data_IF_282828206798
#
_entry.id   IF_282828206798
#
_cell.length_a   1.000
_cell.length_b   1.000
_cell.length_c   1.000
_cell.angle_alpha   90.00
_cell.angle_beta   90.00
_cell.angle_gamma   90.00
#
_symmetry.space_group_name_H-M   'P 1'
#
loop_
_entity.id
_entity.type
_entity.pdbx_description
1 polymer ?
#
# COMPACT_ATOMS: atom_id res chain seq x y z
N UNK A 1 -15.89 29.88 8.90
CA UNK A 1 -14.49 29.37 8.99
C UNK A 1 -13.43 29.43 7.35
N UNK A 2 -12.83 30.09 7.43
CA UNK A 2 -11.75 31.05 6.77
C UNK A 2 -10.42 30.15 6.24
N UNK A 3 -10.92 29.55 5.33
CA UNK A 3 -9.98 28.51 4.45
C UNK A 3 -9.12 29.72 3.75
N UNK A 4 -8.01 29.31 4.16
CA UNK A 4 -6.43 30.08 3.67
C UNK A 4 -6.04 29.16 2.30
N UNK A 5 -6.53 29.78 1.30
CA UNK A 5 -6.49 29.62 -0.16
C UNK A 5 -4.60 30.15 -0.32
N UNK A 6 -3.40 29.82 -0.53
CA UNK A 6 -2.18 30.49 -0.95
C UNK A 6 -2.17 30.09 -1.88
N UNK A 7 -2.21 30.41 -3.28
CA UNK A 7 -1.35 29.86 -4.59
C UNK A 7 -0.23 30.63 -4.22
N UNK A 8 0.84 29.32 -4.92
CA UNK A 8 2.41 29.68 -4.73
C UNK A 8 3.13 30.57 -5.04
N UNK A 9 3.57 31.20 -4.70
CA UNK A 9 4.11 32.23 -5.60
C UNK A 9 4.95 32.28 -6.50
N UNK A 10 4.31 32.52 -7.80
CA UNK A 10 5.44 32.63 -9.02
C UNK A 10 6.34 33.45 -8.51
N UNK A 11 7.73 32.94 -8.55
CA UNK A 11 9.20 33.45 -8.73
C UNK A 11 9.39 34.40 -10.02
N UNK A 12 8.18 35.40 -9.95
CA UNK A 12 8.63 36.32 -11.04
C UNK A 12 10.42 37.10 -10.92
N UNK A 13 11.29 36.36 -11.02
CA UNK A 13 12.59 36.65 -11.08
C UNK A 13 12.92 37.35 -12.85
N UNK A 14 13.19 38.56 -13.34
CA UNK A 14 13.53 39.50 -14.42
C UNK A 14 14.56 38.31 -14.97
N UNK A 15 14.50 37.33 -15.53
CA UNK A 15 15.81 36.49 -16.49
C UNK A 15 14.85 36.19 -17.86
N UNK A 16 13.83 36.55 -18.15
CA UNK A 16 13.47 35.64 -19.39
C UNK A 16 13.80 36.97 -20.94
N UNK A 17 14.76 37.89 -20.60
CA UNK A 17 15.16 38.65 -21.54
C UNK A 17 16.57 38.48 -21.99
N UNK A 18 17.36 37.67 -21.74
CA UNK A 18 18.91 37.82 -21.68
C UNK A 18 19.23 35.75 -22.41
N UNK A 19 18.75 34.87 -22.88
CA UNK A 19 19.33 33.47 -22.97
C UNK A 19 18.63 33.34 -24.64
N UNK A 20 18.85 34.51 -25.46
CA UNK A 20 19.06 34.40 -26.78
C UNK A 20 20.70 34.33 -27.20
N UNK A 21 21.24 33.68 -27.74
CA UNK A 21 22.88 33.23 -27.87
C UNK A 21 23.68 32.85 -26.66
N UNK A 22 24.29 31.45 -26.73
CA UNK A 22 25.49 31.01 -26.50
C UNK A 22 25.24 29.74 -26.37
N UNK A 23 25.60 28.99 -28.20
CA UNK A 23 25.86 27.65 -28.50
C UNK A 23 27.06 27.72 -28.42
N UNK A 24 27.92 26.74 -27.39
CA UNK A 24 29.23 26.24 -27.43
C UNK A 24 29.27 25.34 -26.68
N UNK A 25 28.94 24.11 -27.00
CA UNK A 25 29.62 23.19 -26.35
C UNK A 25 31.01 22.13 -26.34
N UNK A 26 30.76 22.65 -24.26
CA UNK A 26 31.65 21.70 -24.26
C UNK A 26 31.83 20.24 -23.78
N UNK A 27 31.89 19.30 -24.65
CA UNK A 27 30.93 17.66 -24.83
C UNK A 27 32.28 17.29 -23.42
N UNK A 28 31.27 17.17 -22.28
CA UNK A 28 31.84 15.84 -21.49
C UNK A 28 32.33 14.75 -21.68
N UNK A 29 33.77 14.34 -21.22
CA UNK A 29 34.28 13.15 -21.72
C UNK A 29 33.12 11.74 -21.24
N UNK A 30 33.12 10.86 -22.11
CA UNK A 30 31.85 10.14 -22.08
C UNK A 30 32.57 8.97 -21.06
N UNK A 31 32.07 8.67 -20.10
CA UNK A 31 32.67 7.58 -19.41
C UNK A 31 33.03 6.92 -19.79
N UNK A 32 34.41 6.05 -19.55
CA UNK A 32 35.18 4.69 -20.07
C UNK A 32 33.80 3.35 -20.03
N UNK A 33 33.03 3.54 -19.31
CA UNK A 33 32.11 2.31 -19.20
C UNK A 33 30.75 2.94 -20.33
N UNK A 34 30.23 3.79 -20.18
CA UNK A 34 29.13 4.14 -21.60
C UNK A 34 29.88 3.66 -22.73
N UNK A 35 31.15 4.03 -23.26
CA UNK A 35 32.16 3.56 -24.14
C UNK A 35 32.41 1.74 -24.94
N UNK A 36 32.11 1.20 -23.31
CA UNK A 36 32.27 -0.61 -23.61
C UNK A 36 30.99 -0.55 -24.02
N UNK A 37 30.03 -0.20 -23.10
CA UNK A 37 28.65 -0.23 -23.63
C UNK A 37 27.77 -0.07 -24.83
N UNK A 38 28.53 0.85 -25.87
CA UNK A 38 28.11 1.53 -26.79
C UNK A 38 29.35 0.25 -27.67
N UNK A 39 30.22 0.25 -27.37
CA UNK A 39 30.93 -0.77 -28.16
C UNK A 39 30.62 -2.20 -28.07
N UNK A 40 30.52 -2.49 -27.14
CA UNK A 40 29.53 -4.08 -26.97
C UNK A 40 27.98 -4.03 -28.33
N UNK A 41 27.26 -3.04 -27.59
CA UNK A 41 26.31 -3.30 -28.67
C UNK A 41 25.74 -2.84 -29.63
N UNK A 42 27.01 -2.03 -30.33
CA UNK A 42 27.14 -1.98 -31.87
C UNK A 42 27.96 -3.50 -32.16
N UNK A 43 28.79 -4.02 -31.82
CA UNK A 43 29.42 -5.35 -32.51
C UNK A 43 28.04 -6.51 -32.03
N UNK A 44 27.05 -6.35 -31.27
CA UNK A 44 26.43 -7.23 -31.39
C UNK A 44 25.28 -6.99 -32.29
N UNK A 45 25.15 -5.65 -32.92
CA UNK A 45 24.24 -5.27 -33.74
C UNK A 45 24.50 -5.61 -35.27
N UNK A 46 25.92 -5.60 -35.28
CA UNK A 46 26.48 -5.54 -36.46
C UNK A 46 27.05 -7.39 -36.63
N UNK A 47 26.72 -8.24 -35.86
CA UNK A 47 26.88 -9.35 -35.82
C UNK A 47 25.50 -10.65 -35.68
N UNK A 48 24.64 -9.52 -35.58
CA UNK A 48 23.12 -10.41 -36.03
C UNK A 48 22.11 -10.39 -37.16
N UNK A 49 22.25 -11.39 -37.74
CA UNK A 49 21.51 -11.53 -39.42
C UNK A 49 20.11 -11.58 -38.99
N UNK A 50 19.02 -10.83 -39.34
CA UNK A 50 17.83 -10.64 -39.80
C UNK A 50 17.25 -9.82 -38.41
N UNK A 51 15.96 -8.41 -38.78
CA UNK A 51 15.68 -8.40 -37.49
C UNK A 51 14.28 -8.89 -37.24
N UNK A 52 14.12 -10.08 -37.38
CA UNK A 52 13.37 -11.17 -36.87
C UNK A 52 13.17 -11.71 -35.66
N UNK A 53 14.72 -12.19 -36.06
CA UNK A 53 15.65 -13.00 -34.53
C UNK A 53 16.32 -11.95 -33.91
N UNK A 54 16.39 -10.53 -34.11
CA UNK A 54 16.44 -9.60 -33.07
C UNK A 54 15.20 -9.35 -32.21
N UNK A 55 14.17 -9.61 -32.44
CA UNK A 55 13.02 -9.05 -31.86
C UNK A 55 12.56 -10.71 -31.18
N UNK A 56 12.90 -11.59 -31.33
CA UNK A 56 13.03 -12.97 -30.85
C UNK A 56 13.99 -12.75 -29.88
N UNK A 57 15.01 -12.39 -30.43
CA UNK A 57 16.16 -12.92 -29.10
C UNK A 57 15.68 -11.67 -27.90
N UNK A 58 15.18 -10.17 -28.18
CA UNK A 58 15.00 -9.18 -26.94
C UNK A 58 13.55 -9.87 -26.47
N UNK A 59 12.46 -10.64 -27.18
CA UNK A 59 11.25 -11.47 -26.34
C UNK A 59 12.03 -12.50 -25.77
N UNK A 60 12.80 -13.17 -26.16
CA UNK A 60 13.52 -14.45 -25.34
C UNK A 60 14.11 -13.66 -24.24
N UNK A 61 15.16 -12.27 -24.38
CA UNK A 61 15.75 -12.17 -23.44
C UNK A 61 14.97 -11.72 -22.01
N UNK A 62 14.19 -10.95 -22.77
CA UNK A 62 12.60 -10.27 -21.74
C UNK A 62 12.44 -11.38 -20.77
N UNK A 63 12.00 -12.73 -21.44
CA UNK A 63 11.33 -13.56 -20.93
C UNK A 63 12.59 -15.09 -20.26
N UNK A 64 13.63 -14.78 -20.44
CA UNK A 64 14.53 -15.48 -19.84
C UNK A 64 14.94 -15.15 -18.97
N UNK A 65 15.35 -13.67 -18.69
CA UNK A 65 15.77 -12.61 -17.82
C UNK A 65 14.62 -12.53 -16.75
N UNK A 66 14.49 -13.94 -15.38
CA UNK A 66 14.50 -13.17 -14.20
C UNK A 66 15.61 -12.38 -13.92
N UNK A 67 14.92 -11.09 -14.39
CA UNK A 67 16.03 -9.82 -13.80
C UNK A 67 16.46 -9.88 -12.62
N UNK A 68 18.02 -10.06 -12.68
CA UNK A 68 18.69 -9.81 -11.76
C UNK A 68 18.89 -8.72 -11.31
N UNK A 69 18.16 -7.47 -11.87
CA UNK A 69 18.52 -6.01 -11.12
C UNK A 69 17.14 -5.29 -10.58
N UNK A 70 17.45 -5.22 -9.61
CA UNK A 70 16.43 -3.96 -8.90
C UNK A 70 15.90 -3.03 -9.85
N UNK A 71 14.21 -3.53 -10.15
CA UNK A 71 13.34 -2.09 -10.70
C UNK A 71 13.68 -1.01 -10.33
N UNK A 72 14.54 0.04 -10.88
CA UNK A 72 14.48 1.43 -10.43
C UNK A 72 13.28 1.75 -11.61
N UNK A 73 12.05 1.81 -11.41
CA UNK A 73 11.71 2.64 -12.34
C UNK A 73 12.56 4.28 -12.96
N UNK A 74 13.11 4.26 -13.94
CA UNK A 74 14.18 5.43 -13.98
C UNK A 74 13.60 6.62 -13.58
N UNK A 75 14.12 8.00 -12.67
CA UNK A 75 13.61 9.18 -12.47
C UNK A 75 13.65 10.02 -13.80
N UNK A 76 12.43 10.51 -13.92
CA UNK A 76 11.98 11.12 -14.89
C UNK A 76 13.50 12.50 -14.77
N UNK A 77 14.14 13.22 -16.00
CA UNK A 77 15.33 13.84 -16.00
C UNK A 77 14.35 14.92 -16.75
N UNK A 78 13.50 15.04 -16.82
CA UNK A 78 12.59 16.13 -17.66
C UNK A 78 11.54 16.81 -16.76
N UNK A 79 11.52 16.93 -15.89
CA UNK A 79 10.91 17.72 -14.60
C UNK A 79 10.78 19.14 -14.93
N UNK A 80 10.25 19.83 -15.29
CA UNK A 80 10.45 21.05 -15.13
C UNK A 80 10.70 21.84 -13.47
N UNK A 81 11.76 22.70 -14.00
CA UNK A 81 11.83 23.02 -12.38
C UNK A 81 11.10 24.00 -11.40
N UNK A 82 9.88 24.54 -12.21
CA UNK A 82 8.72 25.05 -11.79
C UNK A 82 7.57 24.20 -11.36
N UNK A 83 7.66 22.94 -11.54
CA UNK A 83 6.41 22.20 -11.26
C UNK A 83 6.86 21.80 -9.46
N UNK A 84 5.59 21.35 -9.35
CA UNK A 84 5.42 21.10 -8.06
C UNK A 84 6.10 20.04 -7.65
N UNK A 85 6.78 19.88 -6.47
CA UNK A 85 8.00 19.31 -5.63
C UNK A 85 7.39 19.32 -4.10
N UNK A 86 7.41 17.25 -4.00
CA UNK A 86 7.24 17.29 -2.52
C UNK A 86 7.62 17.86 -1.14
N UNK A 87 8.78 18.42 -1.74
CA UNK A 87 9.06 19.56 -0.96
C UNK A 87 8.64 20.73 -0.50
N UNK A 88 7.51 21.14 -1.74
CA UNK A 88 6.62 22.39 -1.23
C UNK A 88 5.81 21.76 -0.53
N UNK A 89 5.44 20.84 0.34
CA UNK A 89 4.03 20.10 1.41
C UNK A 89 5.03 20.22 2.50
N UNK A 90 6.71 19.92 2.55
CA UNK A 90 7.56 20.22 3.71
C UNK A 90 7.58 21.76 4.23
N UNK A 91 7.61 22.64 2.95
CA UNK A 91 8.28 24.01 3.21
C UNK A 91 6.49 24.61 3.71
N UNK A 92 5.18 23.98 3.31
CA UNK A 92 4.27 24.74 3.57
C UNK A 92 3.70 24.04 5.03
N UNK A 93 4.20 22.99 5.25
CA UNK A 93 3.99 22.36 6.57
C UNK A 93 5.15 22.86 7.70
N UNK A 94 5.60 23.88 7.92
CA UNK A 94 7.17 24.67 8.34
C UNK A 94 8.17 23.69 8.64
N UNK A 95 8.62 22.96 7.78
CA UNK A 95 9.42 21.78 7.85
C UNK A 95 10.50 22.10 6.83
N UNK A 96 11.39 21.74 7.47
CA UNK A 96 13.01 22.22 6.83
C UNK A 96 13.63 20.67 5.96
N UNK A 97 12.97 19.72 6.33
CA UNK A 97 13.51 18.59 5.88
C UNK A 97 11.95 17.08 5.18
N UNK A 98 12.55 16.68 4.44
CA UNK A 98 11.32 15.77 4.11
C UNK A 98 11.12 14.49 5.38
N UNK A 99 10.43 13.92 5.46
CA UNK A 99 9.78 13.20 6.03
C UNK A 99 10.28 11.88 6.35
N UNK A 100 10.83 11.49 7.81
CA UNK A 100 11.30 10.02 8.12
C UNK A 100 10.95 8.62 6.81
N UNK A 101 9.47 8.61 7.62
CA UNK A 101 8.60 8.16 6.82
C UNK A 101 7.56 8.29 6.05
N UNK A 102 6.96 8.23 4.98
CA UNK A 102 5.29 8.40 4.56
C UNK A 102 4.84 7.13 3.94
N UNK A 103 3.63 6.82 4.68
CA UNK A 103 3.08 5.73 4.48
C UNK A 103 1.85 6.04 3.79
N UNK A 104 1.84 5.47 2.41
CA UNK A 104 0.50 6.18 1.19
C UNK A 104 -0.52 5.16 1.00
N UNK A 105 -1.79 5.52 1.03
CA UNK A 105 -3.01 4.39 0.79
C UNK A 105 -3.25 5.20 -0.40
N UNK A 106 -3.32 4.63 -1.41
CA UNK A 106 -4.10 4.64 -2.70
C UNK A 106 -5.15 4.09 -2.51
N UNK A 107 -6.48 5.12 -2.71
CA UNK A 107 -7.73 4.74 -2.06
C UNK A 107 -8.49 4.58 -3.60
N UNK A 108 -9.11 3.41 -3.69
CA UNK A 108 -10.04 2.93 -4.75
C UNK A 108 -11.27 3.94 -4.74
N UNK A 109 -11.36 4.21 -5.94
CA UNK A 109 -13.18 5.37 -6.01
C UNK A 109 -14.09 4.77 -5.13
N UNK A 110 -14.58 5.18 -3.68
CA UNK A 110 -15.86 5.04 -3.07
C UNK A 110 -16.86 5.90 -3.09
N UNK A 111 -17.85 5.38 -3.26
CA UNK A 111 -19.14 6.08 -3.22
C UNK A 111 -19.32 6.82 -2.18
N UNK A 112 -19.70 7.84 -2.09
CA UNK A 112 -19.51 9.36 -1.30
C UNK A 112 -20.57 8.73 -0.15
N UNK A 113 -21.43 7.23 -0.51
CA UNK A 113 -22.51 7.16 1.15
C UNK A 113 -21.86 6.31 2.09
N UNK A 114 -21.72 6.38 3.27
CA UNK A 114 -21.16 5.71 4.14
C UNK A 114 -21.86 4.22 4.01
N UNK A 115 -22.90 4.08 4.03
CA UNK A 115 -23.44 2.63 3.82
C UNK A 115 -23.52 1.81 2.72
N UNK A 116 -22.73 2.45 1.08
CA UNK A 116 -22.83 1.80 -0.22
C UNK A 116 -21.93 0.53 0.15
N UNK A 117 -22.10 -0.85 -0.44
CA UNK A 117 -21.25 -1.84 0.17
C UNK A 117 -19.86 -1.58 -0.63
N UNK A 118 -19.36 -0.70 -1.59
CA UNK A 118 -18.03 -0.42 -2.03
C UNK A 118 -17.47 0.16 -0.86
N UNK A 119 -17.81 0.84 0.07
CA UNK A 119 -17.36 1.20 1.43
C UNK A 119 -16.65 0.07 2.28
N UNK A 120 -17.39 -1.35 2.24
CA UNK A 120 -16.80 -2.21 2.50
C UNK A 120 -15.77 -2.74 1.83
N UNK A 121 -15.71 -2.40 0.22
CA UNK A 121 -14.33 -2.91 -0.82
C UNK A 121 -13.05 -2.01 0.21
N UNK A 122 -12.48 -3.00 0.88
CA UNK A 122 -11.29 -2.67 0.98
C UNK A 122 -10.19 -2.88 0.74
N UNK A 123 -9.96 -2.41 -0.92
CA UNK A 123 -9.15 -2.69 -1.49
C UNK A 123 -8.35 -1.46 -2.15
N UNK A 124 -7.45 -0.78 -0.78
CA UNK A 124 -6.68 0.50 -1.25
C UNK A 124 -5.61 -0.74 -1.49
N UNK A 125 -4.39 0.03 -1.82
CA UNK A 125 -2.95 -0.28 -2.26
C UNK A 125 -2.16 0.46 -1.59
N UNK A 126 -0.66 -0.10 -0.63
CA UNK A 126 -0.14 0.76 0.29
C UNK A 126 1.36 0.84 -0.57
N UNK A 127 1.54 1.90 -0.28
CA UNK A 127 3.32 2.48 -0.73
C UNK A 127 4.25 2.88 0.39
N UNK A 128 5.49 2.84 0.52
CA UNK A 128 6.21 3.48 1.48
C UNK A 128 7.51 4.02 0.79
N UNK A 129 7.18 5.85 1.55
CA UNK A 129 8.38 6.53 0.86
C UNK A 129 9.33 6.64 2.05
N UNK A 130 10.34 6.68 2.17
CA UNK A 130 11.17 6.84 3.56
C UNK A 130 12.60 7.89 2.99
N UNK A 131 13.14 8.25 4.21
CA UNK A 131 14.28 8.68 4.32
C UNK A 131 15.21 8.57 4.75
N UNK A 132 16.60 7.72 4.39
CA UNK A 132 17.56 7.63 4.84
C UNK A 132 18.53 8.39 5.65
N UNK A 133 19.26 7.92 6.68
CA UNK A 133 19.75 9.05 7.31
C UNK A 133 20.82 9.86 6.89
N UNK A 134 21.51 9.73 5.63
CA UNK A 134 21.86 10.26 4.66
C UNK A 134 20.97 11.13 3.98
N UNK A 135 19.85 11.14 4.10
CA UNK A 135 19.05 12.21 3.34
C UNK A 135 18.54 11.76 1.67
N UNK A 136 18.67 10.81 1.53
CA UNK A 136 18.55 10.10 0.35
C UNK A 136 17.22 9.31 0.61
N UNK A 137 16.15 9.80 -0.26
CA UNK A 137 14.40 9.34 -0.52
C UNK A 137 14.41 7.66 -1.03
N UNK A 138 13.52 6.86 -0.81
CA UNK A 138 13.33 5.89 -1.22
C UNK A 138 11.79 5.59 -1.55
N UNK A 139 10.73 5.17 -2.34
CA UNK A 139 9.48 5.02 -2.02
C UNK A 139 9.54 3.52 -2.63
N UNK A 140 9.09 2.38 -1.82
CA UNK A 140 8.93 1.17 -2.00
C UNK A 140 7.31 1.05 -2.36
N UNK A 141 7.34 0.26 -3.76
CA UNK A 141 5.91 0.03 -4.42
C UNK A 141 5.80 -1.36 -4.51
N UNK A 142 5.04 -2.40 -3.54
CA UNK A 142 4.97 -4.00 -3.80
C UNK A 142 4.09 -4.31 -4.43
N UNK A 143 4.06 -4.78 -5.44
CA UNK A 143 2.87 -5.24 -6.42
C UNK A 143 2.65 -6.65 -6.92
N UNK A 144 2.06 -7.04 -7.21
CA UNK A 144 2.18 -8.19 -7.95
C UNK A 144 2.50 -8.58 -9.64
N UNK A 145 3.39 -9.74 -9.01
CA UNK A 145 4.33 -9.66 -9.77
C UNK A 145 3.83 -10.36 -11.60
N UNK A 146 4.12 -9.40 -12.19
CA UNK A 146 3.60 -9.39 -13.28
C UNK A 146 4.41 -9.80 -14.19
N UNK A 147 4.52 -10.49 -15.58
CA UNK A 147 5.86 -10.27 -16.54
C UNK A 147 6.31 -9.42 -16.67
N UNK A 148 7.74 -9.47 -16.49
CA UNK A 148 9.05 -8.84 -15.94
C UNK A 148 8.83 -7.39 -14.81
N UNK A 149 7.67 -7.51 -13.99
CA UNK A 149 7.85 -6.93 -12.99
C UNK A 149 8.31 -7.80 -11.21
N UNK A 150 9.10 -6.71 -11.11
CA UNK A 150 9.06 -7.80 -9.30
C UNK A 150 8.13 -7.31 -8.01
N UNK A 151 8.19 -8.44 -7.32
CA UNK A 151 7.27 -8.28 -6.46
C UNK A 151 7.63 -6.77 -5.84
N UNK A 152 8.75 -6.09 -5.53
CA UNK A 152 9.30 -4.77 -5.15
C UNK A 152 9.94 -3.73 -6.15
N UNK A 153 8.90 -2.64 -6.44
CA UNK A 153 9.70 -1.55 -7.29
C UNK A 153 10.05 -0.37 -6.27
N UNK A 154 11.21 -0.01 -6.44
CA UNK A 154 11.99 0.63 -5.94
C UNK A 154 12.43 1.91 -6.60
N UNK A 155 11.70 3.16 -6.24
CA UNK A 155 11.81 4.51 -7.11
C UNK A 155 12.43 5.52 -5.65
N UNK A 156 13.72 5.55 -6.92
CA UNK A 156 14.52 6.97 -6.13
C UNK A 156 14.25 8.09 -5.99
N UNK A 157 13.18 8.21 -6.95
CA UNK A 157 12.44 9.29 -7.38
C UNK A 157 10.84 9.53 -6.77
N UNK A 158 10.48 9.41 -5.31
CA UNK A 158 8.90 9.26 -4.77
C UNK A 158 8.00 10.38 -5.43
N UNK A 159 8.45 11.22 -6.44
CA UNK A 159 7.50 12.21 -7.21
C UNK A 159 6.58 11.32 -8.66
N UNK A 160 7.48 10.61 -8.84
CA UNK A 160 7.20 9.72 -9.85
C UNK A 160 5.90 8.81 -9.97
N UNK A 161 5.75 8.42 -8.43
CA UNK A 161 5.20 7.68 -7.99
C UNK A 161 3.54 8.39 -7.59
N UNK A 162 3.97 9.19 -6.86
CA UNK A 162 2.92 10.28 -6.47
C UNK A 162 2.59 11.32 -7.18
N UNK A 163 3.20 11.77 -7.81
CA UNK A 163 2.63 13.13 -9.24
C UNK A 163 1.92 12.51 -10.33
N UNK A 164 2.75 11.03 -10.73
CA UNK A 164 2.66 10.22 -11.83
C UNK A 164 3.61 10.75 -12.95
N UNK A 165 3.59 10.03 -13.87
CA UNK A 165 4.43 10.49 -15.12
C UNK A 165 3.58 11.16 -16.12
N UNK A 166 4.00 11.79 -16.31
CA UNK A 166 3.21 12.49 -18.16
C UNK A 166 1.53 12.41 -18.11
N UNK A 167 1.06 12.65 -16.91
CA UNK A 167 -0.06 12.67 -16.73
C UNK A 167 -0.92 11.03 -16.48
N UNK A 168 0.43 10.17 -16.15
CA UNK A 168 -0.47 8.85 -16.18
C UNK A 168 -0.02 8.14 -14.38
N UNK A 169 -0.84 7.33 -13.92
CA UNK A 169 -0.54 7.22 -12.84
C UNK A 169 -0.89 7.77 -11.31
N UNK A 170 -0.22 7.73 -10.15
CA UNK A 170 -0.58 8.66 -8.91
C UNK A 170 -1.54 9.17 -9.50
N UNK A 171 -1.49 10.65 -8.68
CA UNK A 171 -2.83 11.87 -8.53
C UNK A 171 -3.46 11.79 -9.48
N UNK A 172 -2.91 11.51 -10.98
CA UNK A 172 -4.11 11.55 -12.57
C UNK A 172 -4.92 10.34 -12.60
N UNK A 173 -4.65 9.32 -11.65
CA UNK A 173 -5.23 8.79 -11.66
C UNK A 173 -6.21 8.09 -10.74
N UNK A 174 -5.69 8.04 -9.11
CA UNK A 174 -6.72 7.83 -7.91
C UNK A 174 -6.20 9.37 -6.92
N UNK A 175 -7.29 9.14 -5.80
CA UNK A 175 -6.94 9.77 -4.83
C UNK A 175 -6.03 8.92 -4.03
N UNK A 176 -5.06 9.46 -3.09
CA UNK A 176 -4.24 8.96 -2.76
C UNK A 176 -4.36 9.90 -1.11
N UNK A 177 -4.49 9.18 -0.09
CA UNK A 177 -4.45 9.66 1.32
C UNK A 177 -3.00 8.96 1.76
N UNK A 178 -1.98 9.87 2.63
CA UNK A 178 -1.00 9.50 3.03
C UNK A 178 -0.32 10.27 4.72
N UNK A 179 -0.48 9.46 5.68
CA UNK A 179 0.39 9.41 6.86
C UNK A 179 1.77 9.49 6.96
N UNK A 180 2.42 10.82 7.47
CA UNK A 180 4.08 11.61 7.77
C UNK A 180 4.30 11.56 8.81
N UNK A 181 5.22 10.85 9.49
CA UNK A 181 5.92 10.78 10.21
C UNK A 181 7.37 11.08 10.34
N UNK A 182 7.67 12.51 10.63
CA UNK A 182 8.65 13.46 10.51
C UNK A 182 10.02 13.20 10.98
N UNK A 183 10.07 12.49 12.43
CA UNK A 183 11.12 12.06 13.00
C UNK A 183 11.13 10.55 13.57
N UNK A 184 12.03 9.85 12.77
CA UNK A 184 12.13 8.57 12.99
C UNK A 184 13.60 7.86 13.67
N UNK A 185 13.86 7.18 14.41
CA UNK A 185 15.36 7.07 15.00
C UNK A 185 16.53 6.50 13.76
N UNK A 186 16.96 6.90 13.28
CA UNK A 186 17.97 6.14 12.04
C UNK A 186 18.56 4.48 11.96
N UNK A 187 18.45 4.24 12.88
CA UNK A 187 18.45 2.82 12.82
C UNK A 187 17.43 2.02 12.63
N UNK A 188 16.32 2.67 12.97
CA UNK A 188 14.86 2.08 12.49
C UNK A 188 14.56 2.28 10.75
N UNK A 189 15.35 3.37 10.53
CA UNK A 189 15.18 3.50 8.99
C UNK A 189 16.29 2.55 8.20
N UNK A 190 16.94 2.31 9.49
CA UNK A 190 17.72 1.18 8.12
C UNK A 190 17.45 -0.37 8.39
N UNK A 191 16.66 -0.70 9.05
CA UNK A 191 16.15 -1.90 9.65
C UNK A 191 15.14 -1.73 8.38
N UNK A 192 14.15 -0.25 8.27
CA UNK A 192 13.22 -1.08 7.53
C UNK A 192 13.70 -0.93 5.65
N UNK A 193 14.44 0.31 5.53
CA UNK A 193 15.46 -0.09 4.14
C UNK A 193 16.05 -1.76 4.33
N UNK A 194 16.85 -2.07 5.12
CA UNK A 194 17.56 -3.51 5.03
C UNK A 194 16.25 -4.39 4.58
N UNK A 195 14.94 -4.63 5.58
CA UNK A 195 13.89 -5.46 4.96
C UNK A 195 13.53 -5.31 3.82
N UNK A 196 12.97 -4.17 3.44
CA UNK A 196 12.89 -3.61 1.61
C UNK A 196 13.70 -4.88 0.92
N UNK A 197 15.06 -4.50 1.05
CA UNK A 197 16.14 -4.97 0.32
C UNK A 197 16.35 -6.65 0.39
N UNK A 198 15.90 -7.39 1.82
CA UNK A 198 16.20 -8.49 1.97
C UNK A 198 14.80 -8.96 1.47
N UNK A 199 13.59 -8.46 0.89
CA UNK A 199 12.70 -8.99 0.08
C UNK A 199 13.12 -9.13 -0.78
N UNK A 200 13.83 -8.15 -1.94
CA UNK A 200 13.50 -8.10 -3.12
C UNK A 200 14.90 -8.92 -3.23
N UNK A 201 16.07 -9.27 -2.50
CA UNK A 201 17.28 -10.46 -2.86
C UNK A 201 16.29 -11.86 -2.92
N UNK A 202 15.63 -11.98 -1.73
CA UNK A 202 14.91 -13.20 -1.14
C UNK A 202 13.90 -13.67 -2.34
N UNK A 203 13.35 -12.80 -3.63
CA UNK A 203 12.24 -13.01 -4.31
C UNK A 203 13.10 -13.38 -5.67
N UNK A 204 14.11 -12.40 -5.90
CA UNK A 204 14.90 -12.90 -7.00
C UNK A 204 16.06 -13.74 -6.63
N UNK A 205 16.39 -14.38 -5.59
CA UNK A 205 17.42 -15.31 -5.28
C UNK A 205 16.84 -17.01 -6.09
N UNK A 206 15.38 -16.92 -5.32
CA UNK A 206 14.58 -18.76 -6.14
C UNK A 206 12.94 -18.11 -6.23
N UNK A 207 12.77 -17.17 -6.97
CA UNK A 207 11.75 -16.86 -7.52
C UNK A 207 10.48 -17.10 -6.91
N UNK A 208 10.75 -17.85 -5.59
CA UNK A 208 9.80 -18.34 -4.94
C UNK A 208 10.11 -18.43 -3.51
N UNK A 209 10.93 -17.41 -2.51
CA UNK A 209 11.33 -17.32 -0.96
C UNK A 209 9.97 -16.15 -0.91
N UNK A 210 9.03 -15.70 -1.62
CA UNK A 210 8.48 -14.76 -1.40
C UNK A 210 7.15 -15.17 -2.09
N UNK A 211 6.05 -14.77 -1.70
CA UNK A 211 4.82 -14.27 -2.43
C UNK A 211 3.70 -13.28 -2.10
N UNK A 212 3.10 -13.41 -3.50
CA UNK A 212 2.37 -12.05 -3.41
C UNK A 212 1.06 -12.71 -3.57
N UNK A 213 0.61 -11.96 -2.31
CA UNK A 213 -1.34 -13.33 -2.09
C UNK A 213 -2.20 -11.83 -1.17
N UNK A 214 -3.29 -12.28 -1.81
CA UNK A 214 -4.38 -10.99 -1.31
C UNK A 214 -5.40 -10.90 -0.49
N UNK A 215 -5.12 -12.67 -0.33
CA UNK A 215 -6.49 -13.55 1.04
C UNK A 215 -6.17 -14.12 1.36
N UNK A 216 -5.11 -15.41 0.60
CA UNK A 216 -5.04 -16.54 1.12
C UNK A 216 -3.41 -16.24 2.24
N UNK A 217 -2.75 -15.76 2.26
CA UNK A 217 -1.43 -15.88 2.74
C UNK A 217 -1.70 -15.49 4.40
N UNK A 218 -3.00 -14.92 5.04
CA UNK A 218 -3.31 -14.51 6.44
C UNK A 218 -3.22 -16.04 7.01
N UNK A 219 -3.49 -16.75 6.81
CA UNK A 219 -4.28 -18.07 7.45
C UNK A 219 -2.96 -18.74 7.22
N UNK A 220 -2.19 -19.02 5.66
CA UNK A 220 -0.86 -19.77 5.55
C UNK A 220 0.27 -19.32 6.85
N UNK A 221 0.19 -17.82 6.77
CA UNK A 221 1.15 -17.66 8.27
C UNK A 221 0.81 -17.78 9.40
N UNK A 222 -0.30 -17.86 9.75
CA UNK A 222 -0.99 -17.98 11.12
C UNK A 222 -0.63 -19.46 11.44
N UNK A 223 -0.75 -19.98 10.67
CA UNK A 223 -0.88 -21.27 10.82
C UNK A 223 0.39 -21.40 10.96
N UNK A 224 1.01 -21.22 10.22
CA UNK A 224 3.03 -21.35 10.08
C UNK A 224 3.51 -21.00 11.53
N UNK A 225 3.18 -19.62 11.89
CA UNK A 225 3.65 -19.02 13.26
C UNK A 225 3.39 -19.92 14.05
N UNK A 226 1.83 -20.57 14.24
CA UNK A 226 1.49 -21.55 15.86
C UNK A 226 2.01 -22.72 15.58
N UNK A 227 2.59 -23.51 14.35
CA UNK A 227 2.95 -24.97 14.07
C UNK A 227 4.37 -24.62 13.60
N UNK A 228 5.50 -23.41 13.96
CA UNK A 228 6.78 -23.28 13.02
C UNK A 228 6.61 -23.90 12.19
N UNK A 229 5.75 -24.50 11.06
CA UNK A 229 5.83 -24.69 9.54
C UNK A 229 6.90 -24.68 8.72
N UNK A 230 7.79 -25.05 7.82
CA UNK A 230 8.63 -24.73 6.90
C UNK A 230 7.89 -24.25 5.73
N UNK A 231 7.04 -23.33 5.60
CA UNK A 231 6.39 -22.57 4.18
C UNK A 231 6.73 -21.04 4.18
N UNK A 232 6.79 -21.01 3.15
CA UNK A 232 6.65 -19.65 2.37
C UNK A 232 5.96 -18.24 2.82
N UNK A 233 6.76 -17.18 3.36
CA UNK A 233 5.77 -15.97 3.74
C UNK A 233 5.53 -15.51 2.25
N UNK A 234 3.69 -15.42 2.33
CA UNK A 234 2.97 -14.86 1.65
C UNK A 234 1.90 -13.53 2.05
N UNK A 235 1.73 -12.53 1.55
CA UNK A 235 1.58 -11.59 1.34
C UNK A 235 0.87 -10.49 0.33
N UNK A 236 0.33 -9.65 0.54
CA UNK A 236 -0.21 -8.54 -0.27
C UNK A 236 1.13 -6.88 -0.02
N UNK A 237 0.50 -6.02 -0.55
CA UNK A 237 1.21 -4.77 -0.40
C UNK A 237 1.63 -4.43 1.30
N UNK A 238 -0.24 -4.41 2.03
CA UNK A 238 -0.23 -3.61 2.95
C UNK A 238 0.32 -4.95 3.95
N UNK A 239 0.82 -6.13 3.92
CA UNK A 239 1.69 -6.86 5.24
C UNK A 239 3.18 -6.65 4.74
N UNK A 240 3.76 -6.54 3.47
CA UNK A 240 5.03 -6.35 3.70
C UNK A 240 5.51 -4.87 3.82
N UNK A 241 4.52 -4.08 3.33
CA UNK A 241 4.87 -2.67 4.07
C UNK A 241 4.85 -2.60 5.73
N UNK A 242 3.87 -3.06 5.94
CA UNK A 242 3.52 -3.03 7.87
C UNK A 242 4.34 -4.02 8.68
N UNK A 243 5.32 -4.79 7.74
CA UNK A 243 6.10 -5.52 8.60
C UNK A 243 7.84 -5.04 8.89
N UNK A 244 7.76 -4.03 7.61
CA UNK A 244 9.22 -3.22 7.87
C UNK A 244 8.65 -2.17 8.60
N UNK A 245 7.40 -1.61 9.10
CA UNK A 245 6.88 -0.69 9.74
C UNK A 245 7.05 -1.09 10.87
N UNK A 246 7.07 -2.28 11.52
CA UNK A 246 7.37 -2.87 12.54
C UNK A 246 8.80 -3.12 12.95
N UNK A 247 9.32 -3.21 11.83
CA UNK A 247 11.00 -3.02 12.50
C UNK A 247 11.48 -1.67 12.66
N UNK A 248 10.81 -0.81 11.38
CA UNK A 248 11.15 0.58 12.49
C UNK A 248 10.65 0.75 13.63
N UNK A 249 9.84 -0.02 14.35
CA UNK A 249 9.18 0.70 15.48
C UNK A 249 8.37 1.25 15.36
N UNK A 250 7.49 1.49 14.02
CA UNK A 250 6.25 3.06 14.14
C UNK A 250 5.20 2.26 14.16
N UNK A 251 4.81 0.85 13.56
CA UNK A 251 3.73 0.04 13.97
C UNK A 251 4.12 -1.27 14.85
N UNK A 252 3.02 -1.38 15.62
CA UNK A 252 2.89 -2.28 16.93
C UNK A 252 2.98 -3.73 15.83
N UNK A 253 2.19 -3.84 15.47
CA UNK A 253 1.85 -4.70 14.60
C UNK A 253 1.77 -4.80 13.27
N UNK A 254 2.03 -6.11 12.84
CA UNK A 254 2.00 -6.40 10.92
C UNK A 254 0.43 -6.14 10.72
N UNK A 255 -0.31 -5.79 9.46
CA UNK A 255 -1.85 -6.20 9.37
C UNK A 255 -1.41 -5.87 7.67
N UNK A 256 -2.62 -6.61 6.86
CA UNK A 256 -2.55 -7.16 5.61
C UNK A 256 -3.87 -5.59 4.63
N UNK A 257 -4.42 -4.84 5.77
CA UNK A 257 -5.22 -4.07 5.46
C UNK A 257 -4.80 -2.54 5.27
N UNK A 258 -4.71 -1.53 4.28
CA UNK A 258 -3.34 -1.00 4.18
C UNK A 258 -3.94 0.51 4.80
N UNK A 259 -5.68 0.34 5.00
CA UNK A 259 -6.41 1.77 5.71
C UNK A 259 -6.34 1.57 7.27
N UNK A 260 -6.27 0.16 7.67
CA UNK A 260 -6.20 -0.08 9.35
C UNK A 260 -4.43 0.28 9.58
N UNK A 261 -3.92 0.00 8.67
CA UNK A 261 -2.19 0.26 8.93
C UNK A 261 -2.29 2.38 8.95
N UNK A 262 -2.81 3.17 8.48
CA UNK A 262 -3.13 4.38 8.07
C UNK A 262 -3.82 4.95 9.41
N UNK A 263 -4.89 3.70 9.91
CA UNK A 263 -5.63 4.40 10.73
C UNK A 263 -4.41 4.21 12.27
N UNK A 264 -3.63 2.84 12.14
CA UNK A 264 -3.16 2.64 13.05
C UNK A 264 -1.91 3.45 13.76
N UNK A 265 -0.99 4.23 12.28
CA UNK A 265 -0.43 5.16 12.40
C UNK A 265 -0.80 6.03 13.08
N UNK A 266 -1.78 6.89 12.43
CA UNK A 266 -2.58 7.90 13.07
C UNK A 266 -2.86 7.71 14.38
N UNK A 267 -3.75 7.09 15.00
CA UNK A 267 -3.83 6.86 16.32
C UNK A 267 -2.90 7.00 17.18
N UNK A 268 -1.99 5.94 16.94
CA UNK A 268 -0.40 6.01 18.19
C UNK A 268 0.49 6.58 18.14
N UNK A 269 1.10 7.23 16.57
CA UNK A 269 1.99 7.83 16.41
C UNK A 269 1.45 9.84 17.30
N UNK A 270 0.57 9.60 16.53
CA UNK A 270 -0.36 11.44 17.21
C UNK A 270 -0.62 11.38 18.65
N UNK A 271 -1.12 10.02 19.18
CA UNK A 271 -1.54 9.60 20.77
C UNK A 271 0.39 10.55 21.43
N UNK A 272 1.31 9.97 20.78
CA UNK A 272 2.77 10.17 21.04
C UNK A 272 3.17 10.92 21.25
N UNK A 273 3.24 11.95 19.93
CA UNK A 273 3.66 13.03 19.62
C UNK A 273 2.64 13.85 18.11
N UNK A 274 1.66 14.43 18.61
CA UNK A 274 1.02 14.85 17.41
C UNK A 274 1.63 15.89 16.28
N UNK A 275 2.59 16.56 16.95
CA UNK A 275 3.44 17.29 15.95
C UNK A 275 4.64 16.65 15.10
N UNK A 276 4.33 15.37 15.55
CA UNK A 276 5.23 14.27 14.73
C UNK A 276 4.76 13.97 13.44
N UNK A 277 3.39 14.18 13.17
CA UNK A 277 2.66 13.64 12.45
C UNK A 277 1.48 14.42 11.20
N UNK A 278 1.78 14.28 10.54
CA UNK A 278 1.27 14.95 9.12
C UNK A 278 0.06 14.23 8.39
N UNK A 279 -0.60 14.57 7.76
CA UNK A 279 -1.95 13.57 7.11
C UNK A 279 -1.80 14.61 5.66
N UNK A 280 -1.58 13.84 4.37
CA UNK A 280 -1.61 14.73 3.47
C UNK A 280 -2.14 14.14 2.70
N UNK A 281 -3.53 14.72 2.08
CA UNK A 281 -4.44 14.32 1.24
C UNK A 281 -4.36 14.90 -0.50
N UNK A 282 -3.90 13.79 -1.39
CA UNK A 282 -3.74 14.41 -2.95
C UNK A 282 -5.32 13.59 -3.12
N UNK A 283 -5.84 14.91 -4.03
CA UNK A 283 -7.09 15.13 -4.61
C UNK A 283 -6.49 14.79 -6.03
N UNK A 284 -7.37 13.83 -6.67
CA UNK A 284 -7.33 12.31 -7.88
C UNK A 284 -7.62 14.60 -9.07
N UNK A 285 -6.77 14.56 -9.91
CA UNK A 285 -6.93 15.31 -10.84
C UNK A 285 -7.89 15.21 -12.00
N UNK A 286 -9.07 16.16 -12.15
CA UNK A 286 -10.15 16.04 -13.26
C UNK A 286 -9.41 16.20 -14.36
N UNK A 287 -9.53 14.85 -15.50
CA UNK A 287 -9.24 15.01 -16.56
C UNK A 287 -9.26 13.78 -17.52
N UNK A 288 -9.23 11.88 -16.56
CA UNK A 288 -9.47 11.31 -17.37
C UNK A 288 -10.71 10.37 -16.49
N UNK A 289 -11.57 10.63 -16.86
CA UNK A 289 -12.78 10.20 -15.69
C UNK A 289 -13.30 8.97 -16.79
N UNK A 290 -12.35 8.14 -16.71
CA UNK A 290 -12.66 6.98 -17.12
C UNK A 290 -12.89 5.64 -16.13
N UNK A 291 -13.67 6.12 -15.18
CA UNK A 291 -13.49 4.85 -14.17
C UNK A 291 -13.52 3.93 -14.85
N UNK A 292 -12.48 3.21 -14.04
CA UNK A 292 -12.25 1.65 -14.57
C UNK A 292 -13.48 0.93 -13.65
N UNK A 293 -13.93 0.40 -14.63
CA UNK A 293 -15.51 -0.70 -14.34
C UNK A 293 -15.28 -1.75 -12.81
N UNK A 294 -13.77 -1.64 -12.44
CA UNK A 294 -13.45 -2.80 -11.54
C UNK A 294 -13.60 -2.12 -10.62
N UNK A 295 -13.30 -0.81 -10.43
CA UNK A 295 -13.37 0.25 -8.69
C UNK A 295 -14.83 0.68 -8.41
N UNK A 296 -15.61 0.10 -9.46
CA UNK A 296 -17.73 0.49 -9.24
C UNK A 296 -18.02 -0.88 -8.36
N UNK A 297 -17.66 -1.98 -8.50
CA UNK A 297 -18.15 -3.20 -7.91
C UNK A 297 -17.28 -3.42 -6.48
N UNK A 298 -16.66 -1.91 -5.73
CA UNK A 298 -16.46 -2.57 -4.05
C UNK A 298 -16.86 -3.79 -3.15
N UNK A 299 -17.95 -4.47 -3.52
CA UNK A 299 -18.66 -5.76 -2.89
C UNK A 299 -18.07 -6.79 -3.58
N UNK A 300 -16.79 -7.65 -3.17
CA UNK A 300 -16.62 -8.58 -3.38
C UNK A 300 -17.15 -9.69 -2.09
N UNK A 301 -16.97 -11.29 -2.43
CA UNK A 301 -17.55 -12.32 -1.52
C UNK A 301 -16.24 -12.27 -0.42
N UNK A 302 -15.34 -11.93 -0.67
CA UNK A 302 -13.97 -11.72 -0.13
C UNK A 302 -13.98 -10.54 1.41
N UNK A 303 -15.49 -9.66 0.87
CA UNK A 303 -15.87 -8.39 2.09
C UNK A 303 -16.32 -8.92 2.52
N UNK A 304 -17.19 -10.07 2.67
CA UNK A 304 -17.66 -11.03 3.48
C UNK A 304 -17.20 -11.79 4.25
N UNK A 305 -15.92 -12.04 3.65
CA UNK A 305 -14.85 -13.36 4.89
C UNK A 305 -14.13 -12.36 5.30
N UNK A 306 -14.01 -10.99 5.53
CA UNK A 306 -13.20 -10.30 5.71
C UNK A 306 -14.02 -9.20 6.97
N UNK A 307 -15.31 -9.82 6.48
CA UNK A 307 -16.42 -9.19 7.96
C UNK A 307 -16.21 -10.30 9.03
N UNK A 308 -16.31 -11.38 8.69
CA UNK A 308 -16.35 -12.56 9.93
C UNK A 308 -15.28 -12.44 10.70
N UNK A 309 -14.01 -12.39 9.86
CA UNK A 309 -12.63 -13.19 10.15
C UNK A 309 -12.06 -11.60 10.76
N UNK A 310 -12.01 -10.42 10.51
CA UNK A 310 -11.61 -9.18 10.26
C UNK A 310 -12.85 -8.07 10.58
N UNK A 311 -13.52 -8.24 11.27
CA UNK A 311 -14.46 -7.38 11.67
C UNK A 311 -13.68 -5.40 12.48
N UNK A 312 -13.25 -5.59 13.23
CA UNK A 312 -12.10 -4.30 13.76
C UNK A 312 -11.81 -3.98 12.71
N UNK A 313 -10.76 -4.33 11.79
CA UNK A 313 -10.54 -3.96 10.81
C UNK A 313 -11.79 -2.95 9.59
N UNK A 314 -12.56 -3.81 9.52
CA UNK A 314 -13.76 -3.30 9.21
C UNK A 314 -14.39 -2.10 9.70
N UNK A 315 -14.23 -1.63 10.62
CA UNK A 315 -15.24 -1.37 11.72
C UNK A 315 -14.55 0.43 11.27
N UNK A 316 -13.02 -0.11 11.73
CA UNK A 316 -12.01 1.08 11.31
C UNK A 316 -11.99 1.54 9.83
N UNK A 317 -11.84 0.82 8.96
CA UNK A 317 -12.25 1.24 8.12
C UNK A 317 -13.22 2.00 7.27
N UNK A 318 -14.03 1.64 8.15
CA UNK A 318 -15.56 2.36 7.74
C UNK A 318 -15.96 3.54 9.07
N UNK A 319 -14.80 3.55 10.09
CA UNK A 319 -15.11 4.41 10.81
C UNK A 319 -14.32 6.33 10.62
N UNK A 320 -13.30 5.56 9.47
CA UNK A 320 -12.59 6.61 8.52
C UNK A 320 -12.15 6.74 7.29
N UNK A 321 -13.66 6.32 6.76
CA UNK A 321 -14.54 6.21 5.49
C UNK A 321 -13.34 7.55 4.31
N UNK A 322 -13.92 8.70 4.93
CA UNK A 322 -13.05 9.77 4.37
C UNK A 322 -11.82 10.36 5.42
N UNK A 323 -11.03 9.88 5.10
CA UNK A 323 -9.96 9.80 4.89
C UNK A 323 -9.32 11.84 4.39
N UNK A 324 -9.91 12.24 3.89
CA UNK A 324 -9.82 14.00 3.49
C UNK A 324 -10.44 15.07 4.64
N UNK A 325 -11.57 13.88 6.10
CA UNK A 325 -11.27 14.62 6.50
C UNK A 325 -9.99 14.56 8.05
N UNK A 326 -9.43 13.89 7.87
CA UNK A 326 -7.91 14.06 8.81
C UNK A 326 -6.83 14.85 7.88
N UNK A 327 -7.05 15.66 6.46
CA UNK A 327 -5.86 15.89 6.28
C UNK A 327 -5.66 17.22 6.68
N UNK A 328 -4.35 17.04 7.14
CA UNK A 328 -3.55 18.60 7.43
C UNK A 328 -3.30 19.61 6.47
N UNK A 329 -2.85 18.86 5.43
CA UNK A 329 -2.36 19.50 3.95
C UNK A 329 -3.46 18.67 2.55
N UNK A 330 -4.36 19.72 2.23
CA UNK A 330 -4.87 19.07 0.82
C UNK A 330 -4.23 19.69 -0.42
N UNK A 331 -3.01 18.30 -1.18
CA UNK A 331 -3.08 19.02 -2.41
C UNK A 331 -4.10 18.45 -3.72
N UNK A 332 -4.28 19.65 -4.25
CA UNK A 332 -5.44 19.71 -5.46
C UNK A 332 -5.18 20.59 -6.77
N UNK A 333 -5.80 20.86 -7.16
CA UNK A 333 -5.66 21.66 -8.50
C UNK A 333 -7.16 22.33 -8.68
N UNK A 334 -7.24 23.96 -9.11
CA UNK A 334 -8.74 24.51 -9.62
C UNK A 334 -8.99 23.72 -11.13
N UNK A 335 -10.60 23.49 -10.77
CA UNK A 335 -11.06 22.53 -12.03
C UNK A 335 -11.42 23.34 -13.40
N UNK A 336 -10.03 24.92 -13.34
CA UNK A 336 -9.84 25.41 -14.94
C UNK A 336 -8.87 25.31 -15.36
N UNK A 337 -7.68 24.20 -14.47
CA UNK A 337 -6.28 24.48 -15.33
C UNK A 337 -6.38 22.97 -16.40
N UNK A 338 -6.10 23.33 -17.67
CA UNK A 338 -5.69 22.09 -18.29
C UNK A 338 -4.99 20.86 -18.24
N UNK A 339 -5.14 19.94 -18.59
CA UNK A 339 -4.67 18.64 -18.62
C UNK A 339 -3.27 18.53 -18.30
N UNK A 340 -2.37 19.61 -19.28
CA UNK A 340 -1.19 19.60 -19.42
C UNK A 340 -0.49 20.31 -18.45
N UNK A 341 -1.13 21.45 -18.04
CA UNK A 341 -0.44 22.22 -16.80
C UNK A 341 -0.92 22.13 -15.17
N UNK A 342 -1.62 20.88 -15.19
CA UNK A 342 -2.27 20.47 -14.01
C UNK A 342 -1.25 19.61 -12.58
N UNK A 343 -0.12 19.19 -13.42
CA UNK A 343 1.53 19.24 -11.89
C UNK A 343 1.74 20.28 -12.09
N UNK A 344 1.70 21.38 -13.10
CA UNK A 344 2.63 22.85 -12.37
C UNK A 344 1.96 23.53 -11.91
N UNK A 345 0.10 23.78 -11.28
CA UNK A 345 -0.68 24.63 -10.68
C UNK A 345 -1.22 23.46 -9.59
N UNK A 346 -0.08 22.62 -8.71
CA UNK A 346 -1.24 22.23 -7.53
C UNK A 346 -1.05 23.37 -6.52
N UNK A 347 -2.22 23.13 -5.80
CA UNK A 347 -2.45 24.37 -4.56
C UNK A 347 -2.36 23.33 -3.43
N UNK A 348 -1.53 24.06 -2.40
CA UNK A 348 -2.17 23.52 -0.81
C UNK A 348 -3.14 24.70 -0.52
N UNK A 349 -3.69 23.78 0.32
CA UNK A 349 -4.89 24.32 1.25
C UNK A 349 -4.19 23.52 2.59
N UNK A 350 -4.34 24.15 3.54
CA UNK A 350 -4.09 24.09 5.16
C UNK A 350 -5.49 23.81 5.82
N UNK A 351 -5.66 22.97 5.95
CA UNK A 351 -7.08 21.83 6.63
C UNK A 351 -6.71 21.68 8.22
N UNK A 352 -7.71 22.56 8.92
CA UNK A 352 -7.87 21.93 10.38
C UNK A 352 -8.60 20.60 10.09
N UNK A 353 -7.63 19.43 10.23
CA UNK A 353 -8.52 18.06 10.20
C UNK A 353 -9.56 17.82 11.03
N UNK A 354 -10.74 17.98 10.60
CA UNK A 354 -12.13 18.05 11.42
C UNK A 354 -12.24 16.56 11.94
N UNK A 355 -11.69 15.30 10.78
CA UNK A 355 -12.04 13.98 11.42
C UNK A 355 -12.09 13.89 12.61
N UNK A 356 -12.88 13.21 13.27
CA UNK A 356 -13.49 13.02 14.87
C UNK A 356 -12.30 11.26 15.11
N UNK A 357 -11.62 11.92 15.48
CA UNK A 357 -10.65 10.10 15.98
C UNK A 357 -11.78 9.17 17.11
N UNK A 358 -12.16 7.77 16.30
CA UNK A 358 -12.91 7.22 17.05
C UNK A 358 -12.55 7.08 18.42
N UNK A 359 -13.12 6.74 19.46
CA UNK A 359 -12.47 6.64 21.28
C UNK A 359 -12.18 5.12 21.02
N UNK A 360 -10.95 5.12 21.80
CA UNK A 360 -10.45 3.53 22.29
C UNK A 360 -11.49 2.46 22.54
N UNK A 361 -12.42 3.10 23.34
CA UNK A 361 -13.36 2.22 24.28
C UNK A 361 -14.31 2.15 23.03
N UNK A 362 -14.55 2.66 22.30
CA UNK A 362 -15.75 2.13 21.30
C UNK A 362 -14.82 1.08 19.93
N UNK A 363 -13.74 1.09 19.87
CA UNK A 363 -13.19 0.22 19.11
C UNK A 363 -12.93 -1.08 19.91
N UNK A 364 -12.88 -1.24 21.53
CA UNK A 364 -12.82 -2.17 22.44
C UNK A 364 -14.25 -2.80 22.67
N UNK A 365 -15.22 -1.90 22.84
CA UNK A 365 -16.26 -2.29 22.77
C UNK A 365 -17.31 -3.29 21.25
N UNK A 366 -16.80 -2.81 20.17
CA UNK A 366 -16.74 -3.13 19.15
C UNK A 366 -16.46 -4.19 18.89
N UNK A 367 -14.97 -4.79 19.15
CA UNK A 367 -14.57 -5.88 19.56
C UNK A 367 -14.52 -6.89 19.92
N UNK A 368 -15.24 -6.70 21.68
CA UNK A 368 -16.06 -7.44 22.32
C UNK A 368 -16.65 -7.38 22.19
N UNK A 369 -18.29 -7.05 21.33
CA UNK A 369 -19.26 -7.52 20.65
C UNK A 369 -18.97 -8.73 20.19
N UNK A 370 -18.32 -8.42 19.21
CA UNK A 370 -17.65 -9.77 18.20
C UNK A 370 -17.65 -10.76 18.81
N UNK A 371 -16.35 -10.49 19.75
CA UNK A 371 -16.20 -11.70 20.04
C UNK A 371 -17.49 -12.31 20.61
N UNK A 372 -18.11 -12.13 21.35
CA UNK A 372 -19.42 -12.06 21.88
C UNK A 372 -20.72 -13.04 20.57
N UNK A 373 -20.91 -12.05 19.73
CA UNK A 373 -21.50 -12.83 18.33
C UNK A 373 -20.56 -14.08 18.00
N UNK A 374 -19.54 -13.76 17.52
CA UNK A 374 -18.94 -15.47 16.84
C UNK A 374 -18.99 -16.58 18.18
N UNK A 375 -18.59 -16.10 19.46
CA UNK A 375 -19.07 -17.03 20.53
C UNK A 375 -20.28 -17.48 20.52
N UNK A 376 -21.30 -16.65 20.48
CA UNK A 376 -22.81 -16.78 20.26
C UNK A 376 -23.27 -17.80 19.35
N UNK A 377 -22.65 -16.76 17.84
CA UNK A 377 -22.72 -18.18 17.03
C UNK A 377 -22.49 -19.70 16.82
N UNK A 378 -21.33 -19.68 17.60
CA UNK A 378 -20.62 -21.09 17.61
C UNK A 378 -21.34 -21.87 18.58
N UNK A 379 -21.82 -21.74 19.71
CA UNK A 379 -22.40 -22.12 20.65
C UNK A 379 -24.01 -22.63 19.95
N UNK A 380 -24.46 -21.36 19.31
CA UNK A 380 -25.59 -22.04 18.88
C UNK A 380 -25.39 -23.30 18.01
N UNK A 381 -24.35 -22.86 16.95
CA UNK A 381 -23.84 -24.06 15.84
C UNK A 381 -23.83 -25.52 16.74
N UNK A 382 -22.56 -25.71 17.84
CA UNK A 382 -22.77 -26.70 18.57
C UNK A 382 -23.83 -27.20 18.97
N UNK A 383 -24.67 -26.59 20.06
CA UNK A 383 -26.18 -27.09 20.34
C UNK A 383 -27.05 -26.79 19.25
N UNK A 384 -27.20 -26.19 18.23
CA UNK A 384 -28.85 -26.70 17.14
C UNK A 384 -28.27 -26.92 15.83
N UNK A 385 -27.26 -27.13 15.67
CA UNK A 385 -26.91 -28.29 14.41
C UNK A 385 -27.34 -29.51 14.32
N UNK A 386 -28.65 -29.83 13.34
CA UNK A 386 -29.50 -30.96 13.97
C UNK A 386 -29.26 -32.48 13.56
N UNK A 387 -27.52 -32.63 13.53
CA UNK A 387 -27.21 -33.90 12.98
C UNK A 387 -26.72 -34.22 14.14
N UNK A 388 -26.73 -34.12 15.17
CA UNK A 388 -26.99 -35.60 16.54
C UNK A 388 -28.42 -36.24 16.54
N UNK A 389 -28.04 -37.37 14.98
CA UNK A 389 -29.19 -38.42 15.16
C UNK A 389 -29.30 -39.15 17.27
N UNK A 390 -29.88 -39.50 17.93
CA UNK A 390 -30.21 -40.51 18.54
C UNK A 390 -29.34 -41.25 18.32
N UNK A 391 -28.26 -42.45 18.56
CA UNK A 391 -28.37 -43.64 18.31
C UNK A 391 -29.61 -44.54 18.27
N UNK A 392 -29.38 -45.11 17.02
CA UNK A 392 -30.32 -46.31 16.25
C UNK A 392 -29.93 -47.23 17.46
N UNK A 393 -29.97 -47.33 18.24
CA UNK A 393 -29.67 -48.61 19.55
C UNK A 393 -29.91 -47.88 21.20
N UNK A 394 -30.80 -48.12 21.66
CA UNK A 394 -31.09 -47.85 22.25
C UNK A 394 -30.43 -47.99 23.52
N UNK A 395 -29.40 -49.40 23.80
CA UNK A 395 -28.64 -49.76 24.86
C UNK A 395 -27.06 -49.46 24.96
N UNK A 396 -26.84 -48.46 24.20
CA UNK A 396 -25.63 -47.78 24.48
C UNK A 396 -25.34 -46.29 25.23
N UNK A 397 -25.53 -46.57 26.19
CA UNK A 397 -24.74 -45.59 27.33
C UNK A 397 -23.99 -44.63 27.07
N UNK A 398 -24.23 -43.64 26.38
CA UNK A 398 -23.11 -41.94 26.15
C UNK A 398 -22.28 -42.95 25.20
N UNK A 399 -22.18 -43.29 23.79
CA UNK A 399 -21.53 -42.73 22.34
C UNK A 399 -22.03 -41.81 21.54
N UNK A 400 -21.66 -40.32 21.94
CA UNK A 400 -21.87 -39.81 20.75
C UNK A 400 -20.67 -40.28 19.65
N UNK A 401 -21.36 -40.96 18.79
CA UNK A 401 -20.96 -41.34 17.46
C UNK A 401 -20.33 -39.59 16.87
N UNK A 402 -19.53 -39.53 17.15
CA UNK A 402 -18.70 -37.99 16.04
C UNK A 402 -18.85 -38.49 14.77
N UNK A 403 -19.97 -38.20 13.91
CA UNK A 403 -19.93 -39.03 13.18
C UNK A 403 -19.04 -39.69 11.79
N UNK A 404 -19.44 -40.66 10.77
CA UNK A 404 -18.98 -41.32 10.18
C UNK A 404 -18.15 -40.28 9.41
N UNK A 405 -17.05 -40.20 9.24
CA UNK A 405 -15.99 -38.86 8.07
C UNK A 405 -16.11 -39.09 6.81
N UNK A 406 -17.85 -39.03 6.37
CA UNK A 406 -18.35 -38.78 4.89
C UNK A 406 -19.42 -38.19 4.94
N UNK A 407 -19.82 -37.35 6.24
CA UNK A 407 -20.50 -36.03 5.99
C UNK A 407 -20.25 -34.71 6.19
N UNK A 408 -21.33 -33.37 5.47
CA UNK A 408 -20.92 -32.21 5.39
C UNK A 408 -21.07 -31.58 7.17
N UNK A 409 -20.82 -32.33 7.95
CA UNK A 409 -21.31 -32.00 9.25
C UNK A 409 -20.23 -32.11 10.23
N UNK A 410 -19.44 -32.42 10.00
CA UNK A 410 -17.36 -32.30 10.65
C UNK A 410 -17.13 -31.45 9.89
N UNK A 411 -17.41 -31.07 8.91
CA UNK A 411 -17.28 -30.12 8.54
C UNK A 411 -16.97 -28.03 9.05
N UNK A 412 -18.82 -28.39 9.26
CA UNK A 412 -19.30 -27.10 9.90
C UNK A 412 -18.54 -26.89 11.09
N UNK A 413 -18.91 -28.31 11.62
CA UNK A 413 -17.92 -28.36 13.32
C UNK A 413 -16.14 -27.97 13.60
N UNK A 414 -15.85 -28.20 12.08
CA UNK A 414 -14.29 -27.79 12.30
C UNK A 414 -14.43 -26.51 11.96
N UNK A 415 -15.29 -25.69 10.74
CA UNK A 415 -15.39 -24.21 10.77
C UNK A 415 -15.69 -23.52 12.09
N UNK A 416 -16.85 -24.04 12.58
CA UNK A 416 -17.23 -23.05 13.99
C UNK A 416 -16.14 -23.29 14.48
N UNK A 417 -15.40 -24.45 15.03
CA UNK A 417 -14.43 -24.26 16.17
C UNK A 417 -13.07 -23.09 15.56
N UNK A 418 -13.36 -23.51 13.99
CA UNK A 418 -11.66 -22.62 13.38
C UNK A 418 -12.35 -20.88 13.94
N UNK A 419 -13.40 -20.47 13.43
CA UNK A 419 -13.79 -19.44 13.38
C UNK A 419 -14.04 -18.75 14.84
N UNK A 420 -14.34 -19.43 15.90
CA UNK A 420 -13.96 -19.30 17.63
C UNK A 420 -12.47 -19.04 17.45
N UNK A 421 -11.78 -20.03 17.76
CA UNK A 421 -10.46 -20.13 17.57
C UNK A 421 -9.63 -18.55 16.68
N UNK A 422 -10.11 -18.11 15.76
CA UNK A 422 -9.92 -16.94 15.04
C UNK A 422 -10.30 -15.85 15.77
N UNK A 423 -11.62 -15.70 16.19
CA UNK A 423 -11.93 -14.60 16.86
C UNK A 423 -11.80 -14.33 18.17
N UNK A 424 -10.90 -15.38 19.08
CA UNK A 424 -9.49 -15.69 20.29
C UNK A 424 -8.53 -15.24 20.01
N UNK A 425 -7.93 -15.53 18.88
CA UNK A 425 -6.39 -15.23 18.52
C UNK A 425 -6.28 -13.69 17.99
N UNK A 426 -7.72 -13.29 17.28
CA UNK A 426 -7.98 -12.39 16.85
C UNK A 426 -7.69 -10.93 18.13
N UNK A 427 -8.53 -11.23 19.11
CA UNK A 427 -8.63 -10.87 20.85
C UNK A 427 -7.30 -11.03 21.07
N UNK A 428 -6.46 -12.04 21.17
CA UNK A 428 -5.69 -12.10 22.24
C UNK A 428 -4.08 -11.50 21.27
N UNK A 429 -4.10 -11.15 19.65
CA UNK A 429 -3.27 -10.57 19.08
C UNK A 429 -3.20 -9.15 18.68
N UNK A 430 -4.53 -8.54 19.76
CA UNK A 430 -4.75 -7.42 19.67
C UNK A 430 -5.15 -6.28 20.79
#
# INVERSE_FOLDING_TARGET
MTTTSTPLLRSSSAADAAYTAADTATAQPVSRSKLRWKQAMDQIRDKSPTPNRWKELLARFRTSQHSTYIMYPPANPRKPDFAFQLSDIDTFLGRSKPPAIEYIVVEVLVHKCPLHPSQLGRWAHSAVRYTLPCGKQKLVNICRPEEGHQLIEFYDDPEDYILGYQGKGGIFSRDICSIRIEDVHPDSMRALDHHFQAISHRFKADGKGCSFEITGGFWENLVREVFHLPSKPSGNCARWVSKGLVYANVLKRQSMFPKAIWVEMLENQSANNAHNVNVVYYRRLKGKVKEKPHLTTGFSFTSFKAWLLFPTDVIQSWLYWDMSCFANVIVDNSDDVPLANQTQQLELQLVQGSGFRTPRAVIYMVRFMHGLLVFGLALGYVFYCPGGYPAATPEVSFAYEVCPSTWPGTTGYRITLAVVAIAILEFWFY
#
